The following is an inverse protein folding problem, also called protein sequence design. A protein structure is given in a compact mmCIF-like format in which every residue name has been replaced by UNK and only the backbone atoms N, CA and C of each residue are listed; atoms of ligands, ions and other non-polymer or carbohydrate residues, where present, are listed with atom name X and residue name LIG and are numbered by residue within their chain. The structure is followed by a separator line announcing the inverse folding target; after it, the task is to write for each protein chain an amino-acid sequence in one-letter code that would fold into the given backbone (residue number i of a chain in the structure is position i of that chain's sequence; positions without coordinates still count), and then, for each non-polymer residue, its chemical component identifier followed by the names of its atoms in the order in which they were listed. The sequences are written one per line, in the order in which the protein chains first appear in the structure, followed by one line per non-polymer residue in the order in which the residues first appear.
data_IF_816378093593
#
_entry.id   IF_816378093593
#
_cell.length_a   1.000
_cell.length_b   1.000
_cell.length_c   1.000
_cell.angle_alpha   90.00
_cell.angle_beta   90.00
_cell.angle_gamma   90.00
#
_symmetry.space_group_name_H-M   'P 1'
#
loop_
_entity.id
_entity.type
_entity.pdbx_description
1 polymer ?
#
# COMPACT_ATOMS: atom_id res chain seq x y z
N UNK A 1 -30.54 22.18 -16.00
CA UNK A 1 -30.34 21.25 -15.67
C UNK A 1 -30.59 21.08 -14.17
N UNK A 2 -31.31 20.21 -13.65
CA UNK A 2 -31.63 19.79 -11.82
C UNK A 2 -29.97 19.61 -11.50
N UNK A 3 -30.16 20.22 -10.39
CA UNK A 3 -28.51 20.38 -9.88
C UNK A 3 -28.88 18.66 -8.38
N UNK A 4 -28.43 17.49 -9.25
CA UNK A 4 -28.29 16.56 -8.63
C UNK A 4 -27.74 17.10 -7.05
N UNK A 5 -28.21 16.32 -6.09
CA UNK A 5 -27.81 16.38 -4.54
C UNK A 5 -26.39 15.41 -4.40
N UNK A 6 -24.88 16.44 -4.15
CA UNK A 6 -23.79 15.35 -3.87
C UNK A 6 -24.01 14.64 -2.48
N UNK A 7 -25.04 14.33 -1.87
CA UNK A 7 -25.48 13.42 -0.97
C UNK A 7 -25.47 12.02 -1.78
N UNK A 8 -26.73 12.35 -2.78
CA UNK A 8 -27.45 11.34 -3.63
C UNK A 8 -26.50 10.30 -4.28
N UNK A 9 -25.76 11.50 -5.09
CA UNK A 9 -24.48 10.79 -5.78
C UNK A 9 -23.59 10.19 -4.99
N UNK A 10 -23.07 10.33 -4.32
CA UNK A 10 -22.18 9.60 -3.55
C UNK A 10 -22.85 8.25 -3.01
N UNK A 11 -24.28 8.04 -2.92
CA UNK A 11 -25.17 6.81 -2.60
C UNK A 11 -25.33 5.84 -3.58
N UNK A 12 -25.68 6.74 -5.05
CA UNK A 12 -25.25 5.80 -6.05
C UNK A 12 -23.81 4.98 -6.66
N UNK A 13 -23.03 6.29 -6.16
CA UNK A 13 -21.68 6.13 -7.12
C UNK A 13 -21.02 4.69 -5.67
N UNK A 14 -21.52 4.60 -4.53
CA UNK A 14 -21.43 3.73 -3.19
C UNK A 14 -21.85 2.01 -4.28
N UNK A 15 -23.33 2.24 -4.72
CA UNK A 15 -23.79 0.86 -4.62
C UNK A 15 -23.44 0.43 -6.34
N UNK A 16 -22.99 1.18 -7.05
CA UNK A 16 -22.11 0.99 -8.22
C UNK A 16 -21.11 0.37 -8.33
N UNK A 17 -20.24 0.38 -7.11
CA UNK A 17 -19.35 -0.29 -6.68
C UNK A 17 -18.98 -1.74 -6.99
N UNK A 18 -20.38 -2.38 -6.78
CA UNK A 18 -21.10 -3.73 -7.83
C UNK A 18 -20.81 -3.86 -9.09
N UNK A 19 -20.77 -3.15 -9.40
CA UNK A 19 -20.84 -3.18 -11.62
C UNK A 19 -19.19 -3.22 -11.82
N UNK A 20 -18.45 -4.01 -12.96
CA UNK A 20 -17.20 -3.91 -12.84
C UNK A 20 -16.59 -2.46 -13.35
N UNK A 21 -15.18 -2.27 -13.46
CA UNK A 21 -14.78 -0.84 -12.98
C UNK A 21 -14.54 -0.11 -14.63
N UNK A 22 -14.19 -0.86 -15.44
CA UNK A 22 -14.57 -0.34 -16.94
C UNK A 22 -15.73 -0.26 -17.41
N UNK A 23 -17.26 -0.29 -16.61
CA UNK A 23 -18.44 -0.31 -16.81
C UNK A 23 -18.91 0.93 -15.85
N UNK A 24 -18.29 1.10 -15.05
CA UNK A 24 -18.78 2.41 -14.52
C UNK A 24 -18.10 3.75 -14.37
N UNK A 25 -16.78 3.43 -15.71
CA UNK A 25 -15.84 4.78 -15.74
C UNK A 25 -16.84 5.62 -17.59
N UNK A 26 -17.68 4.13 -17.84
CA UNK A 26 -18.42 4.71 -18.84
C UNK A 26 -19.87 5.22 -18.86
N UNK A 27 -20.79 4.48 -17.78
CA UNK A 27 -21.88 4.81 -17.78
C UNK A 27 -22.44 5.12 -16.18
N UNK A 28 -21.24 5.29 -15.35
CA UNK A 28 -21.79 5.68 -14.02
C UNK A 28 -22.68 7.44 -14.23
N UNK A 29 -21.99 8.17 -14.96
CA UNK A 29 -23.06 9.72 -14.67
C UNK A 29 -24.32 9.33 -15.77
N UNK A 30 -24.38 8.65 -16.93
CA UNK A 30 -25.92 8.69 -17.17
C UNK A 30 -26.90 7.78 -16.07
N UNK A 31 -26.30 6.60 -15.11
CA UNK A 31 -26.74 5.71 -14.65
C UNK A 31 -27.28 6.42 -12.82
N UNK A 32 -26.29 7.50 -12.73
CA UNK A 32 -26.77 8.45 -11.62
C UNK A 32 -27.53 9.65 -11.92
N UNK A 33 -27.70 10.17 -13.16
CA UNK A 33 -28.93 11.38 -13.83
C UNK A 33 -30.20 10.46 -14.02
N UNK A 34 -29.93 9.35 -14.37
CA UNK A 34 -31.42 8.65 -14.69
C UNK A 34 -31.91 7.96 -12.92
N UNK A 35 -31.23 8.22 -12.30
CA UNK A 35 -31.13 7.53 -11.12
C UNK A 35 -32.00 8.88 -10.09
N UNK A 36 -31.38 9.86 -10.28
CA UNK A 36 -31.63 11.63 -10.02
C UNK A 36 -33.04 11.92 -10.83
N UNK A 37 -33.53 11.57 -12.13
CA UNK A 37 -34.74 12.44 -12.45
C UNK A 37 -35.81 11.26 -11.99
N UNK A 38 -35.61 9.88 -11.72
CA UNK A 38 -36.34 8.88 -10.85
C UNK A 38 -36.71 8.82 -9.45
N UNK A 39 -36.08 10.08 -8.80
CA UNK A 39 -35.98 9.94 -7.25
C UNK A 39 -37.08 10.84 -7.05
N UNK A 40 -37.48 10.28 -5.37
CA UNK A 40 -38.62 11.78 -5.14
C UNK A 40 -37.88 13.47 -5.00
N UNK A 41 -38.16 14.06 -5.24
CA UNK A 41 -38.00 15.51 -4.84
C UNK A 41 -37.23 15.95 -3.26
N UNK A 42 -35.93 15.72 -3.31
CA UNK A 42 -35.16 16.28 -2.25
C UNK A 42 -34.83 14.84 -1.46
N UNK A 43 -34.48 13.51 -2.40
CA UNK A 43 -34.07 12.58 -2.12
C UNK A 43 -32.56 12.41 -2.14
N UNK A 44 -31.67 12.14 -0.35
CA UNK A 44 -30.66 12.69 -0.27
C UNK A 44 -30.04 10.63 -0.52
N UNK A 45 -30.41 10.10 -0.60
CA UNK A 45 -30.09 8.75 -0.76
C UNK A 45 -30.90 7.46 -1.42
N UNK A 46 -30.30 7.02 -2.12
CA UNK A 46 -31.23 5.67 -3.11
C UNK A 46 -31.88 5.08 -1.77
N UNK A 47 -32.80 4.21 -2.43
CA UNK A 47 -34.01 3.36 -1.44
C UNK A 47 -33.47 2.11 -1.43
N UNK A 48 -33.65 1.47 -0.35
CA UNK A 48 -32.70 -0.30 0.17
C UNK A 48 -33.25 -1.12 -1.26
N UNK A 49 -34.46 -1.23 -2.20
CA UNK A 49 -34.92 -1.85 -2.93
C UNK A 49 -33.91 -1.61 -4.15
N UNK A 50 -33.72 -0.32 -4.52
CA UNK A 50 -33.37 0.19 -6.15
C UNK A 50 -31.64 -0.03 -5.90
N UNK A 51 -30.99 -0.12 -3.88
CA UNK A 51 -30.17 -0.46 -3.91
C UNK A 51 -29.55 -2.03 -4.12
N UNK A 52 -30.22 -3.07 -3.45
CA UNK A 52 -30.76 -4.11 -3.41
C UNK A 52 -30.54 -4.71 -5.20
N UNK A 53 -31.16 -3.81 -6.11
CA UNK A 53 -31.50 -3.97 -7.43
C UNK A 53 -30.23 -3.96 -8.42
N UNK A 54 -29.44 -2.80 -7.96
CA UNK A 54 -27.93 -2.09 -8.28
C UNK A 54 -27.16 -3.04 -8.27
N UNK A 55 -27.06 -3.79 -6.46
CA UNK A 55 -26.36 -4.52 -6.70
C UNK A 55 -26.37 -6.21 -7.31
N UNK A 56 -27.41 -6.81 -7.31
CA UNK A 56 -27.46 -7.83 -8.21
C UNK A 56 -27.41 -7.25 -9.63
N UNK A 57 -27.87 -6.29 -10.34
CA UNK A 57 -27.43 -6.44 -11.53
C UNK A 57 -25.91 -6.14 -11.62
N UNK A 58 -25.29 -5.45 -10.73
CA UNK A 58 -23.96 -5.31 -10.71
C UNK A 58 -23.11 -6.76 -10.90
N UNK A 59 -24.00 -7.57 -9.89
CA UNK A 59 -22.78 -8.84 -9.66
C UNK A 59 -23.58 -9.86 -10.55
N UNK A 60 -24.40 -10.03 -11.12
CA UNK A 60 -24.91 -10.26 -12.43
C UNK A 60 -24.11 -10.09 -13.79
N UNK A 61 -23.24 -8.68 -14.03
CA UNK A 61 -22.82 -7.76 -14.83
C UNK A 61 -21.68 -8.52 -14.87
N UNK A 62 -20.72 -8.43 -13.90
CA UNK A 62 -19.81 -9.53 -13.62
C UNK A 62 -19.46 -11.32 -13.92
N UNK A 63 -20.58 -11.52 -13.65
CA UNK A 63 -20.74 -13.13 -13.80
C UNK A 63 -20.62 -13.02 -15.34
N UNK A 64 -21.34 -12.50 -16.38
CA UNK A 64 -21.48 -12.67 -17.73
C UNK A 64 -20.45 -12.42 -17.90
N UNK A 65 -19.23 -11.32 -17.43
CA UNK A 65 -18.45 -10.47 -18.56
C UNK A 65 -16.87 -11.56 -17.78
N UNK A 66 -17.10 -12.38 -16.82
CA UNK A 66 -16.10 -13.48 -16.32
C UNK A 66 -15.66 -14.59 -17.09
N UNK A 67 -14.62 -14.87 -17.67
CA UNK A 67 -14.11 -15.80 -18.49
C UNK A 67 -14.33 -17.14 -17.86
N UNK A 68 -14.53 -18.40 -18.47
CA UNK A 68 -14.71 -20.01 -17.79
C UNK A 68 -13.72 -20.25 -16.70
N UNK A 69 -14.09 -20.68 -15.98
CA UNK A 69 -13.46 -21.09 -14.31
C UNK A 69 -11.31 -21.54 -15.33
N UNK A 70 -11.67 -22.35 -16.22
CA UNK A 70 -10.18 -22.99 -16.70
C UNK A 70 -9.63 -21.65 -17.45
N UNK A 71 -9.95 -20.72 -17.55
CA UNK A 71 -9.08 -19.52 -17.77
C UNK A 71 -8.71 -18.57 -16.99
N UNK A 72 -9.80 -18.74 -16.27
CA UNK A 72 -9.38 -17.67 -15.52
C UNK A 72 -8.50 -18.21 -14.16
N UNK A 73 -8.49 -19.83 -14.00
CA UNK A 73 -6.94 -20.73 -13.47
C UNK A 73 -6.02 -20.47 -14.26
N UNK A 74 -6.23 -20.71 -15.20
CA UNK A 74 -4.76 -20.63 -15.71
C UNK A 74 -4.22 -19.29 -16.38
N UNK A 75 -4.62 -18.27 -16.35
CA UNK A 75 -4.69 -16.79 -15.80
C UNK A 75 -3.69 -16.47 -14.22
N UNK A 76 -4.92 -17.50 -13.24
CA UNK A 76 -4.28 -16.88 -11.79
C UNK A 76 -2.92 -18.03 -11.13
N UNK A 77 -2.98 -19.07 -11.87
CA UNK A 77 -1.56 -20.03 -11.35
C UNK A 77 -0.72 -20.28 -12.46
N UNK A 78 -1.18 -20.44 -13.58
CA UNK A 78 0.34 -20.34 -15.09
C UNK A 78 0.45 -19.28 -15.50
N UNK A 79 0.08 -17.71 -14.94
CA UNK A 79 -0.01 -16.47 -16.08
C UNK A 79 -0.32 -16.52 -17.13
N UNK A 80 -1.00 -17.58 -17.58
CA UNK A 80 -1.62 -17.96 -19.17
C UNK A 80 -2.67 -16.50 -19.52
N UNK A 81 -2.07 -16.48 -20.78
CA UNK A 81 -3.02 -15.45 -21.38
C UNK A 81 -4.23 -15.41 -21.71
N UNK A 82 -5.16 -14.90 -21.13
CA UNK A 82 -6.74 -14.78 -21.57
C UNK A 82 -6.58 -14.48 -23.29
N UNK A 83 -7.83 -15.33 -23.81
CA UNK A 83 -8.42 -14.48 -24.96
C UNK A 83 -8.99 -13.48 -25.07
N UNK A 84 -8.78 -12.80 -25.92
CA UNK A 84 -9.39 -11.32 -26.49
C UNK A 84 -10.27 -10.82 -25.68
N UNK A 85 -11.84 -11.80 -25.95
CA UNK A 85 -13.22 -11.08 -25.49
C UNK A 85 -13.00 -11.17 -24.08
N UNK A 86 -12.17 -11.78 -23.06
CA UNK A 86 -12.10 -11.47 -21.89
C UNK A 86 -10.82 -10.83 -21.44
N UNK A 87 -10.00 -10.02 -22.03
CA UNK A 87 -9.26 -8.60 -21.92
C UNK A 87 -9.74 -7.93 -20.64
N UNK A 88 -10.94 -6.92 -20.83
CA UNK A 88 -12.07 -6.18 -19.93
C UNK A 88 -11.85 -6.83 -18.47
N UNK A 89 -12.04 -8.06 -18.30
CA UNK A 89 -11.91 -8.92 -17.07
C UNK A 89 -10.59 -8.99 -16.44
N UNK A 90 -9.43 -9.27 -17.12
CA UNK A 90 -8.26 -9.18 -16.84
C UNK A 90 -7.68 -7.66 -16.34
N UNK A 91 -7.91 -6.68 -17.05
CA UNK A 91 -7.65 -5.16 -16.86
C UNK A 91 -8.39 -4.98 -15.66
N UNK A 92 -9.64 -5.14 -15.13
CA UNK A 92 -10.22 -5.12 -14.22
C UNK A 92 -9.93 -5.81 -12.79
N UNK A 93 -8.95 -7.16 -13.11
CA UNK A 93 -8.49 -7.54 -12.08
C UNK A 93 -7.30 -6.89 -11.68
N UNK A 94 -6.73 -6.59 -12.45
CA UNK A 94 -5.25 -6.11 -12.87
C UNK A 94 -5.51 -4.18 -12.11
N UNK A 95 -6.27 -4.03 -12.12
CA UNK A 95 -6.45 -2.33 -11.90
C UNK A 95 -7.94 -2.16 -10.87
N UNK A 96 -8.07 -3.30 -10.22
CA UNK A 96 -8.88 -3.48 -9.18
C UNK A 96 -8.25 -3.26 -7.45
N UNK A 97 -9.31 -2.42 -6.82
CA UNK A 97 -9.05 -2.53 -5.42
C UNK A 97 -8.52 -3.15 -4.73
N UNK A 98 -8.89 -4.68 -5.19
CA UNK A 98 -9.16 -5.71 -4.34
C UNK A 98 -7.68 -6.23 -4.72
N UNK A 99 -7.12 -6.14 -5.11
CA UNK A 99 -5.79 -7.00 -5.66
C UNK A 99 -4.47 -7.13 -4.38
N UNK A 100 -4.55 -6.07 -3.34
CA UNK A 100 -4.19 -6.30 -2.40
C UNK A 100 -4.53 -7.16 -1.22
N UNK A 101 -5.48 -7.34 -1.12
CA UNK A 101 -6.44 -7.84 -0.13
C UNK A 101 -6.26 -9.62 -1.06
N UNK A 102 -6.35 -9.66 -2.36
CA UNK A 102 -6.08 -10.90 -2.90
C UNK A 102 -4.65 -11.22 -2.43
N UNK A 103 -3.55 -10.61 -2.40
CA UNK A 103 -2.06 -11.02 -1.83
C UNK A 103 -2.23 -11.66 -0.33
N UNK A 104 -2.81 -11.02 -0.17
CA UNK A 104 -3.33 -11.17 1.72
C UNK A 104 -4.10 -12.78 1.77
N UNK A 105 -4.61 -12.73 0.61
CA UNK A 105 -5.58 -13.90 0.86
C UNK A 105 -4.69 -15.26 0.65
N UNK A 106 -3.60 -15.09 -0.40
CA UNK A 106 -2.98 -16.09 -1.08
C UNK A 106 -2.15 -16.11 -0.09
N UNK A 107 -1.37 -15.22 0.67
CA UNK A 107 -0.23 -15.42 1.51
C UNK A 107 -1.03 -16.16 2.75
N UNK A 108 -2.15 -15.61 3.00
CA UNK A 108 -2.80 -16.65 4.19
C UNK A 108 -3.17 -18.15 4.12
N UNK A 109 -3.59 -18.41 2.80
CA UNK A 109 -4.03 -19.75 2.38
C UNK A 109 -2.55 -20.35 2.09
N UNK A 110 -1.50 -20.00 1.72
CA UNK A 110 -0.39 -20.32 1.70
C UNK A 110 0.34 -20.85 3.14
N UNK A 111 0.12 -20.05 3.87
CA UNK A 111 0.09 -20.12 5.17
C UNK A 111 -0.85 -20.84 6.23
N UNK A 112 -1.95 -21.37 5.77
CA UNK A 112 -3.17 -21.82 6.50
C UNK A 112 -2.46 -23.83 5.85
N UNK A 113 -2.20 -23.53 4.70
CA UNK A 113 -1.60 -25.05 4.03
C UNK A 113 -0.45 -25.88 4.70
N UNK A 114 0.38 -24.78 4.73
CA UNK A 114 1.82 -25.27 5.05
C UNK A 114 2.04 -25.31 6.78
N UNK A 115 1.29 -24.82 7.47
CA UNK A 115 1.59 -24.44 8.56
C UNK A 115 0.20 -25.62 9.50
N UNK A 116 -1.01 -25.84 8.81
CA UNK A 116 -1.51 -26.29 9.46
C UNK A 116 -1.98 -27.71 8.41
N UNK A 117 -2.59 -27.78 7.20
CA UNK A 117 -2.87 -28.68 6.45
C UNK A 117 -1.60 -29.77 6.32
N UNK A 118 -0.95 -29.35 5.99
CA UNK A 118 0.72 -30.15 5.53
C UNK A 118 1.13 -31.06 6.66
N UNK A 119 1.11 -30.57 8.23
CA UNK A 119 0.92 -31.29 8.94
C UNK A 119 0.13 -32.55 9.43
N UNK A 120 -1.27 -31.86 9.05
CA UNK A 120 -2.49 -32.97 9.44
C UNK A 120 -2.39 -33.74 8.40
N UNK A 121 -2.01 -33.57 7.32
CA UNK A 121 -1.81 -35.25 5.99
C UNK A 121 -0.47 -35.77 6.13
N UNK A 122 0.56 -35.56 7.18
CA UNK A 122 1.78 -36.03 7.53
C UNK A 122 1.45 -36.64 8.56
N UNK A 123 0.34 -36.36 9.62
CA UNK A 123 0.78 -36.66 10.88
C UNK A 123 1.23 -36.18 11.78
N UNK A 124 1.78 -34.98 11.71
CA UNK A 124 2.58 -33.89 12.85
C UNK A 124 1.48 -33.32 13.28
N UNK A 125 1.62 -32.76 14.39
CA UNK A 125 0.99 -31.65 15.31
C UNK A 125 1.43 -30.56 14.53
N UNK A 126 0.63 -29.74 14.55
CA UNK A 126 0.51 -28.37 13.88
C UNK A 126 1.12 -27.29 14.90
N UNK A 127 2.50 -27.12 14.74
CA UNK A 127 3.49 -26.22 15.14
C UNK A 127 3.06 -24.90 14.96
N UNK A 128 2.56 -24.20 16.15
CA UNK A 128 3.09 -22.66 16.04
C UNK A 128 4.30 -21.97 14.95
N UNK A 129 3.56 -21.51 13.80
CA UNK A 129 4.62 -20.77 12.84
C UNK A 129 5.82 -20.17 13.96
N UNK A 130 7.11 -20.85 13.58
CA UNK A 130 8.48 -19.72 14.01
C UNK A 130 8.08 -18.14 13.39
N UNK A 131 8.60 -17.33 14.92
CA UNK A 131 8.74 -16.02 14.42
C UNK A 131 9.76 -15.70 13.15
N UNK A 132 10.38 -16.78 12.87
CA UNK A 132 10.90 -16.74 11.11
C UNK A 132 9.75 -16.57 9.91
N UNK A 133 9.26 -18.19 10.03
CA UNK A 133 8.01 -17.89 9.28
C UNK A 133 6.88 -17.00 9.20
N UNK A 134 7.02 -16.18 9.87
CA UNK A 134 5.81 -15.13 9.84
C UNK A 134 6.78 -14.07 9.31
N UNK A 135 8.05 -13.46 9.80
CA UNK A 135 9.14 -12.75 9.34
C UNK A 135 8.84 -12.54 7.70
N UNK A 136 9.28 -13.98 7.27
CA UNK A 136 9.53 -14.54 5.73
C UNK A 136 8.00 -14.09 5.10
N UNK A 137 6.82 -14.83 5.65
CA UNK A 137 5.36 -14.58 4.86
C UNK A 137 5.06 -13.07 5.08
N UNK A 138 5.70 -12.29 5.71
CA UNK A 138 5.31 -10.62 6.34
C UNK A 138 6.51 -10.05 4.96
N UNK A 139 7.27 -10.21 4.86
CA UNK A 139 8.52 -10.29 3.70
C UNK A 139 8.13 -10.42 2.44
N UNK A 140 7.45 -11.41 1.86
CA UNK A 140 6.53 -11.87 0.45
C UNK A 140 5.73 -10.60 0.46
N UNK A 141 4.47 -10.83 1.44
CA UNK A 141 3.74 -10.23 1.30
C UNK A 141 4.01 -8.32 1.08
N UNK A 142 4.78 -7.69 1.48
CA UNK A 142 5.44 -6.52 1.68
C UNK A 142 6.32 -6.30 0.35
N UNK A 143 7.23 -7.47 -0.06
CA UNK A 143 7.31 -7.25 -1.82
C UNK A 143 6.58 -7.32 -2.88
N UNK A 144 5.35 -8.26 -2.41
CA UNK A 144 4.28 -8.25 -3.52
C UNK A 144 3.64 -6.79 -3.63
N UNK A 145 3.64 -6.02 -2.35
CA UNK A 145 2.64 -5.04 -1.95
C UNK A 145 3.56 -3.73 -2.69
N UNK A 146 4.88 -3.89 -2.85
CA UNK A 146 5.78 -2.55 -2.82
C UNK A 146 5.79 -3.03 -4.36
N UNK A 147 6.07 -3.78 -4.72
CA UNK A 147 6.49 -4.33 -6.64
C UNK A 147 4.89 -4.26 -7.24
N UNK A 148 3.75 -3.32 -7.03
CA UNK A 148 2.53 -3.34 -7.55
C UNK A 148 2.67 -2.45 -8.74
N UNK A 149 3.06 -1.11 -9.06
CA UNK A 149 3.41 -0.56 -10.20
C UNK A 149 4.29 -1.60 -11.09
N UNK A 150 4.73 -2.52 -11.10
CA UNK A 150 5.90 -2.72 -11.89
C UNK A 150 5.39 -3.98 -12.53
N UNK A 151 4.69 -4.58 -11.45
CA UNK A 151 4.04 -6.00 -11.87
C UNK A 151 2.89 -5.83 -12.81
N UNK A 152 2.37 -4.80 -12.07
CA UNK A 152 1.09 -4.16 -12.91
C UNK A 152 1.31 -4.07 -14.21
N UNK A 153 2.43 -3.10 -14.51
CA UNK A 153 3.36 -2.85 -16.18
C UNK A 153 3.55 -4.40 -16.66
N UNK A 154 4.05 -5.23 -16.00
CA UNK A 154 4.75 -6.48 -16.76
C UNK A 154 3.36 -7.46 -16.98
N UNK A 155 2.64 -7.48 -15.98
CA UNK A 155 1.18 -7.84 -16.31
C UNK A 155 0.15 -7.61 -17.57
N UNK A 156 0.45 -6.69 -17.70
CA UNK A 156 -0.26 -5.79 -18.57
C UNK A 156 0.00 -5.80 -19.73
N UNK A 157 1.42 -5.45 -19.97
CA UNK A 157 2.29 -5.86 -21.20
C UNK A 157 1.83 -7.21 -21.66
N UNK A 158 1.74 -8.10 -20.74
CA UNK A 158 2.06 -10.09 -21.08
C UNK A 158 -0.04 -9.84 -21.34
N UNK A 159 -0.52 -9.49 -20.61
CA UNK A 159 -2.35 -9.54 -21.23
C UNK A 159 -2.90 -8.54 -21.95
N UNK A 160 -2.70 -7.22 -21.79
CA UNK A 160 -3.73 -6.34 -22.34
C UNK A 160 -3.08 -5.82 -23.59
N UNK A 161 -1.59 -5.86 -24.34
CA UNK A 161 -0.94 -4.98 -25.16
C UNK A 161 -1.34 -6.35 -26.34
N UNK A 162 -1.73 -6.04 -27.21
CA UNK A 162 -2.60 -6.43 -28.62
C UNK A 162 -1.06 -7.09 -29.49
N UNK A 163 -0.99 -8.38 -29.29
CA UNK A 163 -0.45 -9.27 -30.30
C UNK A 163 -0.15 -8.83 -32.08
N UNK A 164 0.57 -9.46 -32.46
CA UNK A 164 0.26 -9.22 -34.16
C UNK A 164 -0.55 -9.99 -34.86
N UNK A 165 -1.63 -9.31 -35.38
CA UNK A 165 -3.25 -10.34 -36.18
C UNK A 165 -4.09 -10.40 -35.54
N UNK A 166 -3.72 -9.28 -33.58
CA UNK A 166 -5.30 -9.81 -32.70
C UNK A 166 -5.74 -8.23 -33.49
N UNK A 167 -7.35 -8.60 -32.80
CA UNK A 167 -7.89 -7.11 -33.21
C UNK A 167 -7.98 -6.29 -31.98
N UNK A 168 -7.61 -5.23 -31.96
CA UNK A 168 -7.63 -4.25 -31.45
C UNK A 168 -9.38 -3.57 -30.67
N UNK A 169 -9.55 -3.95 -29.29
CA UNK A 169 -10.71 -3.45 -28.55
C UNK A 169 -9.93 -2.33 -27.97
N UNK A 170 -11.17 -1.96 -27.37
CA UNK A 170 -11.18 -0.67 -26.06
C UNK A 170 -10.76 -0.87 -24.70
N UNK A 171 -9.96 -2.95 -24.67
CA UNK A 171 -9.58 -2.80 -23.29
C UNK A 171 -8.31 -3.31 -23.61
N UNK A 172 -7.84 -3.15 -24.94
CA UNK A 172 -6.06 -3.60 -25.24
C UNK A 172 -5.70 -2.25 -25.19
N UNK A 173 -4.45 -2.09 -25.05
CA UNK A 173 -3.22 -1.42 -24.71
C UNK A 173 -2.39 -1.56 -25.51
N UNK A 174 -1.40 -0.13 -25.79
CA UNK A 174 -0.64 -0.01 -26.82
C UNK A 174 0.74 0.61 -26.06
N UNK A 175 1.94 0.52 -26.48
CA UNK A 175 3.20 1.01 -26.02
C UNK A 175 3.14 2.72 -26.35
N UNK A 176 3.16 3.75 -25.55
CA UNK A 176 3.21 4.94 -25.81
C UNK A 176 3.67 6.34 -24.83
N UNK A 177 4.48 7.25 -25.47
CA UNK A 177 4.97 7.95 -24.05
C UNK A 177 3.38 8.14 -23.11
N UNK A 178 3.68 8.14 -22.05
CA UNK A 178 3.66 8.22 -20.68
C UNK A 178 3.85 9.31 -19.62
N UNK A 179 2.94 10.14 -19.44
CA UNK A 179 3.75 11.03 -18.15
C UNK A 179 4.14 9.81 -16.73
N UNK A 180 5.28 10.75 -16.04
CA UNK A 180 5.86 9.65 -15.07
C UNK A 180 5.11 9.93 -13.40
N UNK A 181 3.77 8.63 -12.93
CA UNK A 181 3.33 8.53 -12.31
C UNK A 181 4.39 8.51 -11.00
N UNK A 182 4.09 10.01 -10.21
CA UNK A 182 4.59 10.23 -8.56
C UNK A 182 3.48 10.26 -7.43
N UNK A 183 3.88 9.79 -6.33
CA UNK A 183 3.05 9.93 -5.27
C UNK A 183 3.02 11.52 -4.80
N UNK A 184 2.14 12.04 -4.71
CA UNK A 184 1.56 13.50 -3.31
C UNK A 184 2.31 13.28 -2.35
N UNK A 185 2.85 14.38 -2.06
CA UNK A 185 3.68 14.49 -1.22
C UNK A 185 2.21 14.15 0.46
N UNK A 186 1.92 15.30 0.16
CA UNK A 186 0.06 15.59 1.40
C UNK A 186 -0.18 14.49 2.07
N UNK A 187 -0.45 13.69 0.85
CA UNK A 187 -1.27 12.42 1.51
C UNK A 187 0.21 10.85 1.94
N UNK A 188 0.96 11.17 1.18
CA UNK A 188 1.72 9.92 1.38
C UNK A 188 2.83 10.08 2.48
N UNK A 189 3.39 11.34 2.65
CA UNK A 189 3.89 11.50 4.06
C UNK A 189 3.13 11.91 5.16
N UNK A 190 2.00 12.18 5.38
CA UNK A 190 0.86 12.08 6.46
C UNK A 190 0.60 10.31 6.72
N UNK A 191 0.74 9.76 6.07
CA UNK A 191 0.24 8.50 6.52
C UNK A 191 1.78 7.50 7.09
N UNK A 192 2.84 8.31 6.35
CA UNK A 192 4.35 7.79 6.71
C UNK A 192 4.75 8.16 8.28
N UNK A 193 4.28 9.26 8.79
CA UNK A 193 4.26 9.74 9.93
C UNK A 193 3.74 9.36 11.45
N UNK A 194 2.43 9.11 10.88
CA UNK A 194 1.03 8.54 11.97
C UNK A 194 2.03 6.53 11.82
N UNK A 195 2.22 6.03 10.97
CA UNK A 195 2.90 4.66 10.96
C UNK A 195 4.56 4.57 11.55
N UNK A 196 5.10 5.42 11.31
CA UNK A 196 6.75 5.59 12.40
C UNK A 196 6.63 5.79 13.46
N UNK A 197 5.55 6.91 14.46
CA UNK A 197 4.93 7.71 15.30
C UNK A 197 4.81 6.08 16.11
N UNK A 198 3.55 5.97 15.86
CA UNK A 198 2.64 4.24 16.15
C UNK A 198 3.98 3.26 16.59
N UNK A 199 4.21 3.38 15.45
CA UNK A 199 5.57 1.65 15.57
C UNK A 199 6.73 2.35 16.65
N UNK A 200 7.28 3.73 16.63
CA UNK A 200 8.35 4.16 17.35
C UNK A 200 7.41 4.15 18.86
N UNK A 201 6.71 4.90 18.92
CA UNK A 201 5.95 4.72 20.22
C UNK A 201 6.10 3.31 21.21
N UNK A 202 5.37 2.40 20.13
CA UNK A 202 5.44 0.92 21.26
C UNK A 202 6.62 0.25 21.13
N UNK A 203 7.79 0.69 20.12
CA UNK A 203 9.01 0.24 20.35
C UNK A 203 9.90 1.14 21.52
N UNK A 204 9.23 1.99 21.51
CA UNK A 204 10.42 2.50 22.77
C UNK A 204 9.23 1.88 24.46
N UNK A 205 8.60 1.73 24.00
CA UNK A 205 7.51 1.51 25.14
C UNK A 205 7.97 0.31 25.81
N UNK A 206 8.23 -0.52 24.47
CA UNK A 206 8.65 -2.30 24.88
C UNK A 206 10.33 -2.41 25.75
N UNK A 207 11.29 -0.93 24.83
CA UNK A 207 12.32 -0.84 24.95
C UNK A 207 12.64 -0.42 26.42
N UNK A 208 11.30 0.23 27.74
CA UNK A 208 11.17 0.62 28.27
C UNK A 208 11.09 -0.37 29.57
N UNK A 209 9.70 -0.93 29.17
CA UNK A 209 8.83 -2.52 30.00
C UNK A 209 9.35 -3.53 29.91
N UNK A 210 9.75 -4.05 28.67
CA UNK A 210 10.43 -5.93 28.65
C UNK A 210 11.06 -5.97 29.58
N UNK A 211 10.69 -7.04 30.23
CA UNK A 211 11.04 -8.16 31.73
C UNK A 211 12.28 -8.56 31.48
N UNK A 212 12.80 -8.78 30.12
CA UNK A 212 14.34 -9.90 29.96
C UNK A 212 14.56 -9.01 28.37
N UNK A 213 15.72 -9.68 28.07
CA UNK A 213 16.81 -8.84 27.33
C UNK A 213 17.66 -10.16 26.78
N UNK A 214 17.87 -10.07 25.32
CA UNK A 214 19.20 -11.02 24.97
C UNK A 214 20.44 -10.18 25.42
N UNK A 215 21.42 -11.23 25.93
CA UNK A 215 22.86 -10.67 26.46
C UNK A 215 23.88 -12.01 25.44
N UNK A 216 24.91 -11.63 25.57
CA UNK A 216 25.99 -12.66 25.26
C UNK A 216 26.34 -12.78 26.70
N UNK A 217 26.72 -14.68 27.06
CA UNK A 217 27.40 -14.61 27.70
C UNK A 217 28.41 -15.83 27.40
N UNK A 218 29.69 -16.02 28.20
CA UNK A 218 30.60 -16.99 28.13
C UNK A 218 30.16 -18.57 28.19
N UNK A 219 30.16 -19.46 27.25
CA UNK A 219 29.62 -20.77 27.53
C UNK A 219 30.87 -21.68 28.10
N UNK A 220 32.21 -20.76 27.92
CA UNK A 220 33.77 -21.87 28.23
C UNK A 220 34.48 -20.97 27.08
N UNK A 221 35.44 -21.32 27.26
CA UNK A 221 37.29 -20.75 26.34
C UNK A 221 36.39 -20.91 24.91
N UNK A 222 36.21 -19.58 24.30
CA UNK A 222 36.11 -19.38 23.11
C UNK A 222 34.72 -19.49 22.65
N UNK A 223 33.49 -19.72 23.71
CA UNK A 223 32.35 -20.12 23.27
C UNK A 223 31.65 -18.87 23.26
N UNK A 224 30.57 -17.61 22.43
CA UNK A 224 29.79 -16.70 23.02
C UNK A 224 28.75 -17.64 22.92
N UNK A 225 27.45 -17.89 24.06
CA UNK A 225 26.41 -17.79 23.80
C UNK A 225 24.84 -16.98 23.90
N UNK A 226 23.76 -16.78 23.32
CA UNK A 226 22.77 -15.56 23.63
C UNK A 226 22.51 -16.58 24.39
N UNK A 227 22.22 -15.62 25.34
CA UNK A 227 21.55 -15.70 27.23
C UNK A 227 20.38 -15.29 27.38
N UNK A 228 19.17 -15.58 27.79
CA UNK A 228 17.78 -14.50 28.22
C UNK A 228 18.45 -13.70 29.38
N UNK A 229 18.45 -12.52 29.85
CA UNK A 229 18.45 -12.16 31.15
C UNK A 229 17.39 -11.21 31.34
N UNK A 230 17.04 -11.33 32.87
CA UNK A 230 16.03 -10.23 33.65
C UNK A 230 16.54 -9.48 33.52
N UNK A 231 15.76 -8.22 33.81
CA UNK A 231 16.04 -6.79 33.59
C UNK A 231 15.90 -6.01 34.94
N UNK A 232 16.24 -5.66 35.99
CA UNK A 232 16.38 -5.13 36.93
C UNK A 232 16.00 -3.77 36.90
N UNK A 233 15.49 -3.01 35.73
CA UNK A 233 15.66 -1.82 35.19
C UNK A 233 16.15 -1.63 34.01
N UNK A 234 15.77 -0.11 33.68
CA UNK A 234 16.36 0.62 32.40
C UNK A 234 17.72 0.70 32.33
N UNK A 235 18.56 0.03 31.76
CA UNK A 235 19.68 0.28 31.85
C UNK A 235 20.53 1.88 31.19
N UNK A 236 21.00 2.14 31.66
CA UNK A 236 21.38 4.12 31.36
C UNK A 236 21.89 4.18 30.00
N UNK A 237 22.33 2.90 29.44
CA UNK A 237 23.35 3.01 28.21
C UNK A 237 22.00 2.87 27.14
N UNK A 238 21.67 1.98 27.51
CA UNK A 238 19.42 2.26 26.46
C UNK A 238 19.44 3.48 26.70
N UNK A 239 19.04 4.23 27.56
CA UNK A 239 18.34 5.80 27.95
C UNK A 239 19.56 6.62 26.83
N UNK A 240 21.08 6.63 27.00
CA UNK A 240 21.65 7.15 26.33
C UNK A 240 21.65 6.97 24.89
N UNK A 241 21.64 6.07 24.70
CA UNK A 241 21.69 5.55 23.03
C UNK A 241 19.73 5.98 22.44
N UNK A 242 19.02 5.98 23.12
CA UNK A 242 17.40 6.70 23.09
C UNK A 242 17.66 8.48 22.89
N UNK A 243 18.54 8.76 23.83
CA UNK A 243 18.52 10.34 23.87
C UNK A 243 19.39 11.12 22.53
N UNK A 244 20.47 9.91 22.74
CA UNK A 244 21.10 10.74 21.37
C UNK A 244 20.74 10.70 20.36
N UNK A 245 20.07 9.39 19.96
CA UNK A 245 18.35 8.99 18.48
C UNK A 245 18.26 10.04 18.46
N UNK A 246 17.39 10.92 19.55
CA UNK A 246 16.45 11.65 19.82
C UNK A 246 16.99 12.99 19.04
N UNK A 247 18.30 13.43 19.75
CA UNK A 247 19.00 14.69 19.37
C UNK A 247 19.53 14.72 18.35
N UNK A 248 19.86 13.74 17.75
CA UNK A 248 20.45 13.58 16.05
C UNK A 248 19.30 13.52 15.13
N UNK A 249 17.97 13.06 15.14
CA UNK A 249 16.64 13.23 14.92
C UNK A 249 16.42 14.79 14.86
N UNK A 250 16.04 15.43 16.00
CA UNK A 250 16.26 16.46 16.02
C UNK A 250 16.91 17.49 15.58
N UNK A 251 18.40 17.60 15.61
CA UNK A 251 19.16 18.18 14.36
C UNK A 251 19.35 18.05 13.51
N UNK A 252 19.00 16.75 12.71
CA UNK A 252 17.98 16.46 11.09
C UNK A 252 17.50 17.19 11.01
N UNK A 253 16.31 17.62 11.50
CA UNK A 253 14.85 18.00 11.41
C UNK A 253 14.89 19.46 10.87
N UNK A 254 15.84 20.41 11.65
CA UNK A 254 16.18 21.62 11.40
C UNK A 254 16.76 21.43 10.47
N UNK A 255 17.84 21.05 9.61
CA UNK A 255 18.35 20.99 8.72
C UNK A 255 17.23 20.72 7.27
N UNK A 256 16.75 20.01 7.88
CA UNK A 256 15.91 19.06 6.45
C UNK A 256 14.26 20.48 7.18
N UNK A 257 14.04 21.85 7.63
CA UNK A 257 13.72 22.27 7.69
C UNK A 257 14.07 23.91 6.53
N UNK A 258 14.98 24.06 6.54
CA UNK A 258 15.99 24.78 6.37
C UNK A 258 16.25 24.53 4.87
N UNK A 259 16.07 23.37 4.34
CA UNK A 259 16.43 22.76 2.74
C UNK A 259 15.00 23.12 2.42
N UNK A 260 13.97 22.73 2.91
CA UNK A 260 12.93 22.25 2.27
C UNK A 260 12.36 24.07 2.05
N UNK A 261 12.13 25.00 3.28
CA UNK A 261 11.87 26.02 3.19
C UNK A 261 12.59 27.31 1.74
N UNK A 262 13.84 26.90 1.86
CA UNK A 262 14.39 27.25 0.72
C UNK A 262 14.09 27.07 -0.30
N UNK A 263 14.49 25.62 -0.10
CA UNK A 263 14.33 24.70 -2.35
C UNK A 263 13.53 24.49 -2.83
N UNK A 264 12.38 24.60 -2.14
CA UNK A 264 10.52 24.21 -2.37
C UNK A 264 10.30 25.09 -3.54
N UNK A 265 10.89 26.30 -2.76
CA UNK A 265 10.10 27.81 -4.03
C UNK A 265 10.56 27.67 -5.51
N UNK A 266 12.48 27.14 -5.58
CA UNK A 266 13.14 27.50 -5.96
C UNK A 266 12.50 26.00 -7.65
N UNK A 267 11.93 25.70 -6.96
CA UNK A 267 12.07 23.52 -8.06
C UNK A 267 11.19 24.14 -9.24
N UNK A 268 12.40 23.46 -10.38
CA UNK A 268 11.44 23.69 -11.77
C UNK A 268 10.24 23.22 -12.01
N UNK A 269 9.05 23.68 -13.25
CA UNK A 269 7.95 23.15 -13.28
C UNK A 269 8.37 21.75 -13.93
N UNK A 270 6.97 20.65 -13.60
CA UNK A 270 7.45 19.15 -13.87
C UNK A 270 6.14 18.87 -15.14
N UNK A 271 6.43 19.31 -16.37
CA UNK A 271 5.34 18.91 -17.16
C UNK A 271 5.09 17.46 -16.83
N UNK A 272 6.29 16.78 -17.34
CA UNK A 272 6.22 15.54 -18.04
C UNK A 272 5.57 14.25 -16.65
N UNK A 273 4.83 14.68 -15.22
CA UNK A 273 4.85 14.06 -14.26
C UNK A 273 3.19 14.39 -14.04
N UNK A 274 2.68 12.92 -13.28
CA UNK A 274 1.47 13.10 -12.83
C UNK A 274 1.47 12.50 -11.63
N UNK A 275 0.59 13.29 -10.98
CA UNK A 275 0.80 12.92 -9.18
C UNK A 275 -0.52 12.29 -8.94
N UNK A 276 -0.02 10.81 -8.51
CA UNK A 276 -1.25 10.20 -7.77
C UNK A 276 -0.96 10.42 -6.04
N UNK A 277 -2.47 10.27 -5.74
CA UNK A 277 -3.10 10.08 -4.40
C UNK A 277 -2.30 8.57 -3.93
N UNK A 278 -2.08 8.40 -2.58
CA UNK A 278 -1.48 7.08 -2.35
C UNK A 278 -2.62 6.35 -1.96
N UNK A 279 -2.99 5.53 -2.87
CA UNK A 279 -4.23 4.21 -3.16
C UNK A 279 -4.51 3.33 -1.81
N UNK A 280 -5.55 2.42 -1.65
CA UNK A 280 -5.50 1.27 -1.02
C UNK A 280 -4.48 0.29 -0.47
N UNK A 281 -3.52 0.37 -1.75
CA UNK A 281 -2.18 -0.36 -1.37
C UNK A 281 -1.45 -0.23 -0.64
N UNK A 282 -1.26 1.04 -0.57
CA UNK A 282 -0.05 2.04 -0.07
C UNK A 282 -0.83 1.97 1.32
N UNK A 283 -1.78 2.46 1.57
CA UNK A 283 -2.32 2.48 2.70
C UNK A 283 -2.77 0.93 3.42
N UNK A 284 -2.64 0.06 2.80
CA UNK A 284 -2.38 -1.54 3.48
C UNK A 284 -1.02 -2.21 3.29
N UNK A 285 -0.44 -1.46 2.79
CA UNK A 285 1.42 -1.85 3.03
C UNK A 285 1.78 -1.51 4.05
N UNK A 286 1.44 -0.09 4.11
CA UNK A 286 2.17 0.30 5.42
C UNK A 286 1.16 0.28 7.10
N UNK A 287 0.00 0.16 6.70
CA UNK A 287 -0.83 -0.68 7.82
C UNK A 287 -0.13 -1.85 8.69
N UNK A 288 -0.04 -2.69 7.40
CA UNK A 288 0.26 -3.89 7.63
C UNK A 288 2.16 -4.25 8.14
N UNK A 289 2.79 -3.46 7.46
CA UNK A 289 4.19 -3.17 8.05
C UNK A 289 4.06 -2.64 9.60
N UNK A 290 3.48 -1.75 9.72
CA UNK A 290 3.60 -1.19 11.10
C UNK A 290 2.75 -2.10 11.74
N UNK A 291 1.38 -2.87 11.61
CA UNK A 291 0.99 -4.13 12.29
C UNK A 291 2.11 -5.01 12.89
N UNK A 292 3.11 -5.29 12.47
CA UNK A 292 4.12 -5.86 12.31
C UNK A 292 4.74 -5.71 13.62
N UNK A 293 5.64 -4.74 13.09
CA UNK A 293 6.04 -4.14 14.07
C UNK A 293 5.66 -3.65 15.41
N UNK A 294 4.26 -3.31 15.22
CA UNK A 294 3.96 -3.12 16.69
C UNK A 294 3.53 -4.17 17.47
N UNK A 295 3.77 -5.46 16.95
CA UNK A 295 2.68 -6.86 17.46
C UNK A 295 4.57 -7.42 17.45
N UNK A 296 5.51 -7.00 16.87
CA UNK A 296 6.70 -7.69 17.87
C UNK A 296 6.88 -6.70 18.96
N UNK A 297 7.04 -5.29 19.08
CA UNK A 297 6.99 -4.59 20.11
C UNK A 297 6.11 -4.83 21.48
N UNK A 298 4.66 -5.83 20.85
CA UNK A 298 3.78 -6.18 22.23
C UNK A 298 4.51 -6.98 22.81
N UNK A 299 4.82 -8.11 21.67
CA UNK A 299 5.69 -9.69 22.36
C UNK A 299 7.13 -9.32 22.88
N UNK A 300 7.71 -8.61 22.69
CA UNK A 300 8.94 -7.65 23.54
C UNK A 300 8.84 -7.63 24.64
N UNK A 301 7.75 -6.38 24.70
CA UNK A 301 7.40 -6.03 26.31
C UNK A 301 6.60 -6.59 26.87
N UNK A 302 5.92 -7.26 26.63
CA UNK A 302 5.23 -8.64 27.79
C UNK A 302 6.32 -9.58 27.98
N UNK A 303 7.64 -9.44 27.83
CA UNK A 303 8.27 -10.57 27.87
C UNK A 303 8.44 -11.95 27.43
N UNK A 304 7.32 -11.97 26.40
CA UNK A 304 7.33 -13.67 25.29
C UNK A 304 8.37 -13.76 24.67
N UNK A 305 9.05 -12.75 24.39
CA UNK A 305 10.54 -12.35 23.67
C UNK A 305 11.18 -11.57 24.56
N UNK A 306 12.35 -11.82 24.12
CA UNK A 306 13.94 -11.24 24.38
C UNK A 306 13.98 -9.75 23.81
N UNK A 307 13.93 -8.75 24.44
CA UNK A 307 13.89 -7.60 23.55
C UNK A 307 15.64 -7.35 22.81
N UNK A 308 14.86 -7.19 22.01
CA UNK A 308 16.10 -7.06 20.35
C UNK A 308 15.75 -5.92 19.50
N UNK A 309 14.92 -6.47 18.74
CA UNK A 309 14.55 -5.91 17.34
C UNK A 309 13.83 -4.51 17.92
N UNK A 310 13.05 -4.15 18.77
CA UNK A 310 12.41 -2.95 19.25
C UNK A 310 13.45 -1.54 19.45
N UNK A 311 14.84 -2.13 20.33
CA UNK A 311 15.81 -1.18 20.30
C UNK A 311 16.23 -0.47 19.06
N UNK A 312 16.41 -1.41 17.92
CA UNK A 312 16.70 -0.95 16.54
C UNK A 312 15.44 0.16 15.94
N UNK A 313 14.33 -0.62 16.06
CA UNK A 313 12.80 0.36 15.11
C UNK A 313 12.52 1.62 16.44
N UNK A 314 12.95 1.50 17.55
CA UNK A 314 12.91 2.30 18.65
C UNK A 314 14.08 3.84 17.99
N UNK A 315 14.87 3.31 18.11
CA UNK A 315 16.35 4.47 17.23
C UNK A 315 16.14 4.91 16.22
N UNK A 316 15.84 4.05 14.93
CA UNK A 316 15.26 4.38 13.80
C UNK A 316 14.17 5.52 13.53
N UNK A 317 13.21 4.89 14.37
CA UNK A 317 12.16 6.06 14.65
C UNK A 317 11.91 7.40 15.40
N UNK A 318 13.28 7.39 16.54
CA UNK A 318 13.46 8.59 16.99
C UNK A 318 14.41 9.64 16.11
N UNK A 319 15.11 8.50 14.83
CA UNK A 319 15.81 9.52 14.14
C UNK A 319 15.53 10.17 13.14
N UNK A 320 13.88 9.36 12.66
CA UNK A 320 13.60 10.17 11.24
C UNK A 320 12.24 10.36 11.57
N UNK A 321 11.44 10.44 13.00
CA UNK A 321 9.82 11.05 12.78
C UNK A 321 10.19 12.12 12.66
N UNK A 322 10.86 13.06 13.42
CA UNK A 322 11.21 14.47 13.52
C UNK A 322 11.30 15.45 12.30
N UNK A 323 12.08 14.66 11.41
CA UNK A 323 12.41 14.82 9.88
C UNK A 323 11.22 14.58 8.83
N UNK A 324 10.50 13.50 9.22
CA UNK A 324 9.11 13.15 8.51
C UNK A 324 8.26 14.53 8.96
N UNK A 325 7.82 14.77 10.34
CA UNK A 325 6.99 15.43 10.27
C UNK A 325 7.11 17.36 10.14
N UNK A 326 8.38 17.51 9.87
CA UNK A 326 9.05 19.05 9.04
C UNK A 326 8.80 18.52 7.87
N UNK A 327 8.45 17.37 6.88
CA UNK A 327 8.76 17.36 5.83
C UNK A 327 6.90 17.09 5.28
N UNK A 328 5.87 16.55 6.53
CA UNK A 328 4.60 16.59 6.18
C UNK A 328 3.72 18.05 6.93
N UNK A 329 4.56 19.02 7.52
CA UNK A 329 3.81 20.22 7.43
C UNK A 329 4.58 21.08 6.21
N UNK A 330 5.75 20.87 5.86
CA UNK A 330 5.92 21.42 4.37
C UNK A 330 4.87 21.16 3.41
N UNK A 331 5.30 19.54 3.15
CA UNK A 331 3.97 19.14 2.00
C UNK A 331 2.30 19.58 2.16
N UNK A 332 1.79 20.01 3.46
CA UNK A 332 0.50 20.12 3.43
C UNK A 332 0.64 21.99 3.54
N UNK A 333 1.49 22.81 3.97
CA UNK A 333 1.38 24.19 3.63
C UNK A 333 2.14 24.57 2.05
N UNK A 334 2.66 23.97 1.43
CA UNK A 334 3.41 24.01 0.06
C UNK A 334 2.16 23.72 -0.85
N UNK A 335 3.15 23.36 -2.21
CA UNK A 335 2.10 23.92 -3.59
C UNK A 335 1.49 22.44 -3.86
N UNK A 336 0.81 21.87 -4.70
CA UNK A 336 -0.21 21.22 -4.40
C UNK A 336 0.26 20.10 -5.59
N UNK A 337 0.87 20.51 -6.37
CA UNK A 337 2.00 19.82 -7.34
C UNK A 337 3.49 19.24 -6.35
N UNK A 338 3.40 19.21 -5.32
CA UNK A 338 4.71 18.55 -4.93
C UNK A 338 4.51 17.45 -4.76
N UNK A 339 5.56 16.32 -5.25
CA UNK A 339 5.94 14.93 -4.99
C UNK A 339 6.36 14.63 -3.80
N UNK A 340 6.30 13.36 -3.17
CA UNK A 340 6.67 13.08 -1.66
C UNK A 340 8.35 12.74 -2.39
N UNK A 341 8.66 12.04 -3.45
CA UNK A 341 10.53 12.13 -3.88
C UNK A 341 11.08 13.56 -4.13
N UNK A 342 10.38 14.49 -4.58
CA UNK A 342 10.89 15.74 -4.12
C UNK A 342 11.31 16.21 -2.75
N UNK A 343 10.12 15.96 -1.96
CA UNK A 343 10.09 16.50 -0.74
C UNK A 343 11.25 15.42 0.37
N UNK A 344 11.50 14.03 -0.02
CA UNK A 344 12.40 13.35 0.70
C UNK A 344 13.77 13.67 -0.34
N UNK A 345 13.80 13.96 -0.92
CA UNK A 345 15.12 14.43 -1.63
C UNK A 345 15.71 15.83 -1.43
N UNK A 346 14.77 16.84 -1.01
CA UNK A 346 14.97 17.95 -0.79
C UNK A 346 15.64 17.87 0.61
N UNK A 347 14.96 17.37 1.46
CA UNK A 347 15.11 17.00 3.19
C UNK A 347 16.61 16.60 3.30
N UNK A 348 16.35 15.26 2.55
CA UNK A 348 18.04 14.25 2.90
C UNK A 348 19.12 14.86 2.04
N UNK A 349 19.56 15.74 0.90
CA UNK A 349 20.03 15.80 -0.66
C UNK A 349 20.51 17.12 -0.13
N UNK A 350 19.41 17.71 0.18
CA UNK A 350 19.62 19.43 -0.19
C UNK A 350 19.27 19.96 -1.51
N UNK A 351 19.21 18.85 -2.59
CA UNK A 351 19.44 18.71 -3.82
C UNK A 351 18.07 18.79 -4.49
N UNK A 352 17.76 20.06 -5.60
CA UNK A 352 16.73 20.12 -6.55
C UNK A 352 16.88 18.33 -7.63
N UNK A 353 15.42 18.70 -7.52
CA UNK A 353 15.29 17.16 -8.46
C UNK A 353 15.28 17.60 -10.29
N UNK A 354 15.93 16.44 -10.86
CA UNK A 354 15.71 17.20 -12.40
C UNK A 354 14.50 17.29 -13.16
N UNK A 355 14.03 17.76 -14.00
CA UNK A 355 12.83 17.67 -14.86
C UNK A 355 12.57 16.18 -15.03
N UNK A 356 11.23 15.54 -14.52
CA UNK A 356 11.01 14.14 -14.84
C UNK A 356 10.78 14.30 -16.47
N UNK A 357 11.28 13.19 -17.16
CA UNK A 357 11.00 13.13 -18.79
C UNK A 357 9.72 12.07 -19.08
N UNK A 358 9.30 12.27 -20.35
CA UNK A 358 8.21 11.12 -20.96
C UNK A 358 9.05 10.18 -21.05
N UNK A 359 8.35 8.92 -20.39
CA UNK A 359 8.57 7.55 -20.07
C UNK A 359 7.46 6.53 -21.20
N UNK A 360 8.23 5.60 -21.47
CA UNK A 360 7.54 4.64 -22.18
C UNK A 360 6.56 3.98 -21.22
N UNK A 361 5.45 3.41 -21.51
CA UNK A 361 3.91 3.40 -21.01
C UNK A 361 3.45 2.61 -21.21
N UNK A 362 1.91 2.65 -21.30
CA UNK A 362 0.96 1.33 -21.63
C UNK A 362 -0.44 2.51 -21.94
N UNK A 363 -0.34 3.16 -23.03
CA UNK A 363 -1.99 3.83 -23.49
C UNK A 363 -2.91 3.16 -24.09
N UNK A 364 -4.55 3.52 -23.55
CA UNK A 364 -5.44 2.96 -24.32
C UNK A 364 -5.84 2.92 -25.94
N UNK A 365 -5.81 1.52 -26.62
CA UNK A 365 -5.62 1.24 -27.75
C UNK A 365 -6.38 2.19 -28.65
N UNK A 366 -7.62 2.13 -28.46
CA UNK A 366 -9.01 2.64 -29.05
C UNK A 366 -9.46 3.86 -27.75
N UNK A 367 -9.05 5.40 -27.57
CA UNK A 367 -10.13 5.74 -26.99
C UNK A 367 -11.49 6.19 -27.65
N UNK A 368 -12.52 5.96 -26.19
CA UNK A 368 -13.97 5.92 -27.23
C UNK A 368 -14.33 7.34 -27.13
N UNK A 369 -14.76 7.60 -28.59
CA UNK A 369 -14.80 8.86 -28.97
C UNK A 369 -16.57 8.94 -28.70
N UNK A 370 -16.90 9.41 -27.93
CA UNK A 370 -18.51 9.49 -27.37
C UNK A 370 -18.91 10.37 -28.11
#
# INVERSE_FOLDING_TARGET
MTTIDPRFERSVRRWLRAYPRRWRLRRSDEVVALLADLAAPGATRVDLRTAAGLVRSGWATRARTRPPLRHALAYRLLDRRVPTRYRGWVRDDLEGANAPVRVLVTVAVTYAVISVLLPLVTGERPRPPSSLTGAVLMGMATGLLSRGPWQFRKQARKHLVAEPGEELTSDSLLFGMVMRDRLTARGTVGTGVVAVAAVGLAAVAACLLAPTRLATGACGQGCVETVSRTRDGVSPALLAVLAAALVVGVLASVLSRRRLRRLVPLRPAQHARRLIRPNSRHALLVGMISAYFFGLAWVEGTGRADLFLCVGVAVAALLVLPALLVAWRAARSGPDDLALVDVLTIARTGRLRAVDTYREGLVPALVPTD
#
